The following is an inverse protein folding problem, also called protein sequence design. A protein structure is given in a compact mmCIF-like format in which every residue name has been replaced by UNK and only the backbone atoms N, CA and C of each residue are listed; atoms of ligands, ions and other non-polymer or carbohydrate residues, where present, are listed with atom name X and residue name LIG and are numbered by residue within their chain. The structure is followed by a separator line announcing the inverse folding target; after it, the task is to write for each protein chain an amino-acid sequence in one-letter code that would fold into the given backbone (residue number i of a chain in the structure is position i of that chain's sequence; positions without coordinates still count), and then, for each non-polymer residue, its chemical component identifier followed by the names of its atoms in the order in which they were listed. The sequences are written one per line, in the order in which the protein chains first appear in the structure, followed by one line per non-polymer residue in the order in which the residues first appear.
data_IF_117279297908
#
_entry.id   IF_117279297908
#
_cell.length_a   1.000
_cell.length_b   1.000
_cell.length_c   1.000
_cell.angle_alpha   90.00
_cell.angle_beta   90.00
_cell.angle_gamma   90.00
#
_symmetry.space_group_name_H-M   'P 1'
#
loop_
_entity.id
_entity.type
_entity.pdbx_description
1 polymer ?
#
# COMPACT_ATOMS: atom_id res chain seq x y z
N UNK A 1 2.51 4.06 -20.97
CA UNK A 1 1.58 4.62 -19.96
C UNK A 1 2.66 5.40 -19.33
N UNK A 2 3.33 6.79 -18.80
CA UNK A 2 3.53 7.39 -17.95
C UNK A 2 3.48 6.96 -16.46
N UNK A 3 4.08 6.38 -15.89
CA UNK A 3 4.05 5.94 -14.84
C UNK A 3 3.98 6.99 -13.83
N UNK A 4 3.06 7.39 -13.52
CA UNK A 4 2.65 8.29 -12.55
C UNK A 4 4.35 8.28 -11.75
N UNK A 5 5.14 8.98 -11.04
CA UNK A 5 6.20 8.55 -10.01
C UNK A 5 5.51 8.77 -8.51
N UNK A 6 5.68 8.55 -7.44
CA UNK A 6 5.33 8.92 -6.72
C UNK A 6 5.33 10.24 -6.04
N UNK A 7 6.49 10.82 -6.40
CA UNK A 7 6.70 12.15 -5.84
C UNK A 7 5.48 13.11 -7.08
N UNK A 8 4.59 12.55 -7.95
CA UNK A 8 3.56 13.11 -8.82
C UNK A 8 2.47 13.40 -6.99
N UNK A 9 2.11 12.31 -6.34
CA UNK A 9 1.44 12.73 -5.19
C UNK A 9 1.98 12.92 -4.16
N UNK A 10 0.93 13.89 -3.16
CA UNK A 10 0.56 14.28 -2.31
C UNK A 10 -0.23 13.07 -1.60
N UNK A 11 -0.16 12.77 -0.27
CA UNK A 11 -1.23 11.56 0.55
C UNK A 11 -1.33 12.72 1.62
N UNK A 12 -2.38 12.35 2.08
CA UNK A 12 -3.32 12.68 3.14
C UNK A 12 -4.03 12.38 4.09
N UNK A 13 -3.83 11.91 5.29
CA UNK A 13 -4.10 11.11 6.22
C UNK A 13 -5.62 12.05 6.98
N UNK A 14 -6.73 11.79 6.19
CA UNK A 14 -7.92 12.10 6.60
C UNK A 14 -9.24 12.07 7.72
N UNK A 15 -8.71 10.46 8.15
CA UNK A 15 -9.38 10.04 8.87
C UNK A 15 -8.81 8.40 9.74
N UNK A 16 -9.36 8.60 11.12
CA UNK A 16 -8.70 7.25 12.13
C UNK A 16 -9.45 6.30 12.67
N UNK A 17 -10.12 5.92 12.41
CA UNK A 17 -11.72 5.01 12.50
C UNK A 17 -11.64 4.37 11.30
N UNK A 18 -12.08 2.89 11.85
CA UNK A 18 -11.76 1.60 11.22
C UNK A 18 -13.12 0.65 11.41
N UNK A 19 -13.57 -0.03 10.44
CA UNK A 19 -14.71 -0.96 10.81
C UNK A 19 -13.91 -2.33 10.87
N UNK A 20 -12.77 -2.42 10.77
CA UNK A 20 -11.95 -3.50 10.10
C UNK A 20 -11.58 -3.87 11.57
N UNK A 21 -10.98 -5.28 11.77
CA UNK A 21 -9.88 -5.12 13.19
C UNK A 21 -8.73 -6.44 12.84
N UNK A 22 -7.99 -5.78 11.14
CA UNK A 22 -6.62 -5.96 10.80
C UNK A 22 -5.41 -6.87 11.55
N UNK A 23 -4.83 -7.90 11.85
CA UNK A 23 -4.17 -8.06 12.64
C UNK A 23 -3.03 -7.90 12.00
N UNK A 24 -2.68 -7.80 11.07
CA UNK A 24 -1.28 -7.00 10.42
C UNK A 24 -1.68 -5.14 10.24
N UNK A 25 -2.55 -4.45 11.00
CA UNK A 25 -2.73 -2.78 11.13
C UNK A 25 -1.69 -1.95 11.54
N UNK A 26 -0.61 -1.28 11.21
CA UNK A 26 0.75 -0.58 11.31
C UNK A 26 -0.10 0.25 12.36
N UNK A 27 -1.47 0.77 12.00
CA UNK A 27 -1.98 1.55 12.74
C UNK A 27 -2.91 1.29 14.29
N UNK A 28 -2.57 0.34 14.44
CA UNK A 28 -3.81 -0.41 15.49
C UNK A 28 -3.71 0.69 16.56
N UNK A 29 -2.57 0.76 17.45
CA UNK A 29 -2.53 1.76 18.51
C UNK A 29 -2.86 3.43 18.49
N UNK A 30 -1.89 3.52 17.16
CA UNK A 30 -2.12 4.88 16.66
C UNK A 30 -2.69 5.81 16.61
N UNK A 31 -4.24 5.21 15.89
CA UNK A 31 -5.23 5.12 15.35
C UNK A 31 -6.18 6.01 16.27
N UNK A 32 -5.95 5.63 17.88
CA UNK A 32 -6.53 6.25 18.54
C UNK A 32 -6.51 7.50 19.69
N UNK A 33 -5.05 7.85 18.78
CA UNK A 33 -4.27 9.06 19.53
C UNK A 33 -3.79 10.06 18.42
N UNK A 34 -3.68 9.59 17.07
CA UNK A 34 -3.18 10.60 16.14
C UNK A 34 -4.24 11.22 15.44
N UNK A 35 -3.88 12.63 15.20
CA UNK A 35 -4.97 13.57 14.86
C UNK A 35 -5.16 13.50 13.19
N UNK A 36 -6.37 13.41 12.52
CA UNK A 36 -6.35 13.81 11.43
C UNK A 36 -6.61 15.20 10.68
N UNK A 37 -5.68 15.17 9.37
CA UNK A 37 -6.05 16.48 8.77
C UNK A 37 -7.27 17.02 9.13
N UNK A 38 -7.32 18.35 9.42
CA UNK A 38 -8.56 18.96 9.54
C UNK A 38 -9.06 19.42 8.22
N UNK A 39 -9.87 20.70 8.36
CA UNK A 39 -10.22 21.09 7.18
C UNK A 39 -9.84 22.30 6.88
N UNK A 40 -8.61 23.16 7.55
CA UNK A 40 -7.78 24.30 7.50
C UNK A 40 -6.37 23.69 6.87
N UNK A 41 -5.97 22.40 7.26
CA UNK A 41 -4.96 21.19 6.43
C UNK A 41 -5.36 21.45 5.56
N UNK A 42 -6.54 20.87 5.06
CA UNK A 42 -6.89 20.39 3.99
C UNK A 42 -6.74 21.64 2.52
N UNK A 43 -7.79 22.58 3.55
CA UNK A 43 -7.42 23.78 2.40
C UNK A 43 -5.96 24.30 2.21
N UNK A 44 -5.29 24.46 3.35
CA UNK A 44 -3.63 24.87 2.90
C UNK A 44 -3.29 23.98 2.20
N UNK A 45 -3.45 22.46 1.85
CA UNK A 45 -2.94 22.04 0.70
C UNK A 45 -3.55 22.31 -0.68
N UNK A 46 -4.85 22.39 -0.61
CA UNK A 46 -5.80 22.80 -1.78
C UNK A 46 -4.88 23.99 -2.54
N UNK A 47 -5.08 25.04 -1.52
CA UNK A 47 -3.44 26.33 -2.11
C UNK A 47 -3.05 25.80 -2.42
N UNK A 48 -1.59 25.47 -1.87
CA UNK A 48 -0.42 25.09 -2.08
C UNK A 48 -0.63 24.61 -3.60
N UNK A 49 -1.50 23.72 -3.72
CA UNK A 49 -1.24 23.12 -5.33
C UNK A 49 -2.14 24.05 -6.16
N UNK A 50 -3.00 24.51 -5.98
CA UNK A 50 -3.60 25.54 -6.60
C UNK A 50 -2.59 26.81 -7.09
N UNK A 51 -1.76 27.49 -6.17
CA UNK A 51 -0.47 28.26 -6.92
C UNK A 51 0.72 27.77 -7.31
N UNK A 52 1.13 26.23 -6.94
CA UNK A 52 2.31 25.43 -7.58
C UNK A 52 1.97 24.75 -8.25
N UNK A 53 0.94 24.35 -8.54
CA UNK A 53 0.85 22.65 -9.56
C UNK A 53 1.95 21.70 -9.39
N UNK A 54 2.20 21.89 -7.97
CA UNK A 54 3.49 20.63 -7.28
C UNK A 54 3.19 18.76 -7.88
N UNK A 55 1.39 19.25 -7.21
CA UNK A 55 0.90 17.56 -7.24
C UNK A 55 0.14 17.31 -8.10
N UNK A 56 0.05 16.23 -9.09
CA UNK A 56 -1.09 15.43 -10.03
C UNK A 56 -2.07 14.70 -9.47
N UNK A 57 -1.77 14.17 -8.07
CA UNK A 57 -2.50 13.39 -7.83
C UNK A 57 -2.61 13.90 -6.24
N UNK A 58 -3.94 13.64 -5.56
CA UNK A 58 -4.19 13.44 -4.01
C UNK A 58 -4.50 12.38 -3.45
N UNK A 59 -3.64 11.50 -2.59
CA UNK A 59 -3.72 10.52 -2.19
C UNK A 59 -4.77 10.61 -0.53
N UNK A 60 -6.37 10.12 -0.73
CA UNK A 60 -7.27 10.73 0.68
C UNK A 60 -6.87 9.03 1.13
N UNK A 61 -6.38 9.04 2.66
CA UNK A 61 -5.83 8.02 3.21
C UNK A 61 -6.36 8.41 4.78
N UNK A 62 -5.78 6.85 5.18
CA UNK A 62 -6.10 7.13 6.98
C UNK A 62 -6.35 5.40 7.69
N UNK A 63 -7.57 5.25 8.40
CA UNK A 63 -8.03 4.02 8.54
C UNK A 63 -8.68 3.36 7.63
N UNK A 64 -9.69 3.65 7.40
CA UNK A 64 -10.86 3.87 6.42
C UNK A 64 -11.39 5.17 5.90
N UNK A 65 -11.22 5.39 4.92
CA UNK A 65 -11.76 6.84 4.41
C UNK A 65 -13.47 6.61 4.27
N UNK A 66 -13.77 5.68 3.39
CA UNK A 66 -15.10 5.25 3.00
C UNK A 66 -16.27 5.44 4.30
N UNK A 67 -15.54 5.45 5.69
CA UNK A 67 -16.46 6.25 6.65
C UNK A 67 -16.97 7.63 6.84
N UNK A 68 -15.73 8.45 6.46
CA UNK A 68 -16.50 9.67 6.41
C UNK A 68 -17.84 10.03 5.34
N UNK A 69 -18.53 11.38 6.00
CA UNK A 69 -19.74 11.01 5.29
C UNK A 69 -19.32 12.89 3.85
N UNK A 70 -18.49 13.01 4.09
CA UNK A 70 -18.12 13.86 3.42
C UNK A 70 -17.14 13.57 2.47
N UNK A 71 -16.54 12.63 2.27
CA UNK A 71 -15.62 11.92 0.93
C UNK A 71 -15.78 12.34 0.00
N UNK A 72 -17.35 12.55 -0.91
CA UNK A 72 -17.18 13.10 -2.01
C UNK A 72 -16.85 14.53 -1.85
N UNK A 73 -17.46 15.43 -1.25
CA UNK A 73 -17.07 16.37 -1.02
C UNK A 73 -15.50 16.69 -1.23
N UNK A 74 -14.74 16.49 -0.15
CA UNK A 74 -13.33 16.45 -0.48
C UNK A 74 -12.81 16.03 -1.47
N UNK A 75 -12.95 14.96 -2.59
CA UNK A 75 -13.02 14.59 -3.65
C UNK A 75 -12.73 16.05 -4.83
N UNK A 76 -14.72 16.10 -4.88
CA UNK A 76 -14.91 17.13 -5.96
C UNK A 76 -13.75 18.45 -5.39
N UNK A 77 -13.32 19.37 -4.35
CA UNK A 77 -12.72 20.02 -3.86
C UNK A 77 -11.41 20.06 -4.40
N UNK A 78 -10.88 18.06 -4.19
CA UNK A 78 -9.60 18.22 -4.80
C UNK A 78 -9.58 18.49 -6.48
N UNK A 79 -10.45 17.69 -6.78
CA UNK A 79 -10.86 18.19 -8.38
C UNK A 79 -10.51 19.57 -8.89
N UNK A 80 -11.13 20.56 -8.03
CA UNK A 80 -11.70 21.91 -8.02
C UNK A 80 -9.59 23.00 -8.42
N UNK A 81 -9.00 22.32 -7.39
CA UNK A 81 -7.82 22.97 -7.14
C UNK A 81 -6.86 22.00 -7.70
N UNK A 82 -6.69 21.82 -9.23
CA UNK A 82 -6.27 20.84 -10.02
C UNK A 82 -5.63 19.86 -9.68
N UNK A 83 -6.18 18.82 -8.73
CA UNK A 83 -5.65 17.37 -9.12
C UNK A 83 -6.34 16.97 -9.95
N UNK A 84 -5.56 16.03 -10.96
CA UNK A 84 -5.75 15.09 -12.04
C UNK A 84 -6.21 14.21 -11.65
N UNK A 85 -5.59 13.79 -10.76
CA UNK A 85 -6.02 12.50 -10.07
C UNK A 85 -6.49 12.82 -8.34
N UNK A 86 -7.91 11.91 -8.45
CA UNK A 86 -8.07 11.58 -6.58
C UNK A 86 -7.74 9.69 -6.35
N UNK A 87 -7.12 9.91 -5.60
CA UNK A 87 -6.83 8.43 -4.92
C UNK A 87 -7.56 8.13 -3.50
N UNK A 88 -8.09 7.19 -3.62
CA UNK A 88 -8.40 6.70 -1.92
C UNK A 88 -7.57 4.92 -1.51
N UNK A 89 -7.29 5.41 -0.20
CA UNK A 89 -7.15 4.09 0.37
C UNK A 89 -7.83 3.58 1.41
N UNK A 90 -8.45 1.97 0.85
CA UNK A 90 -9.57 1.39 1.98
C UNK A 90 -9.88 -0.03 1.42
N UNK A 91 -10.53 -0.61 2.84
CA UNK A 91 -10.93 -1.99 2.16
C UNK A 91 -11.73 -2.33 0.94
N UNK A 92 -12.44 -1.19 0.65
CA UNK A 92 -13.55 -1.30 -0.30
C UNK A 92 -15.07 -1.76 -0.18
N UNK A 93 -15.07 -2.52 1.26
CA UNK A 93 -16.38 -2.93 1.78
C UNK A 93 -17.81 -2.03 1.40
N UNK A 94 -17.55 -0.87 1.32
CA UNK A 94 -18.75 0.08 1.07
C UNK A 94 -19.09 0.28 -0.36
N UNK A 95 -17.83 0.06 -1.04
CA UNK A 95 -17.54 0.00 -2.79
C UNK A 95 -18.77 -1.30 -3.08
N UNK A 96 -19.41 -2.26 -1.85
CA UNK A 96 -20.39 -3.33 -2.36
C UNK A 96 -21.54 -2.55 -2.79
N UNK A 97 -22.04 -1.42 -2.28
CA UNK A 97 -23.18 -0.51 -2.78
C UNK A 97 -23.06 0.04 -3.90
N UNK A 98 -23.33 -0.25 -5.29
CA UNK A 98 -22.92 0.28 -6.78
C UNK A 98 -24.03 1.72 -6.50
N UNK A 99 -24.23 2.18 -5.52
CA UNK A 99 -24.69 3.59 -5.76
C UNK A 99 -23.68 4.69 -5.37
N UNK A 100 -22.87 4.07 -4.46
CA UNK A 100 -21.98 4.63 -3.47
C UNK A 100 -20.86 4.78 -4.50
N UNK A 101 -20.46 3.58 -4.90
CA UNK A 101 -19.47 3.08 -5.89
C UNK A 101 -19.79 4.87 -6.74
N UNK A 102 -20.54 5.09 -7.68
CA UNK A 102 -20.92 5.90 -8.74
C UNK A 102 -20.91 7.61 -7.81
N UNK A 103 -21.58 7.61 -6.40
CA UNK A 103 -21.23 8.89 -5.94
C UNK A 103 -19.83 9.12 -6.14
N UNK A 104 -18.62 8.23 -5.35
CA UNK A 104 -17.14 8.68 -5.14
C UNK A 104 -16.87 8.58 -6.90
N UNK A 105 -16.97 7.98 -7.78
CA UNK A 105 -16.60 8.31 -9.11
C UNK A 105 -16.80 9.54 -9.86
N UNK A 106 -18.51 9.90 -9.06
CA UNK A 106 -19.18 11.09 -9.89
C UNK A 106 -18.61 12.24 -9.35
N UNK A 107 -17.89 12.73 -8.25
CA UNK A 107 -16.89 13.36 -7.47
C UNK A 107 -15.51 13.52 -7.68
N UNK A 108 -15.28 12.47 -8.55
CA UNK A 108 -14.23 13.07 -9.24
C UNK A 108 -12.92 11.45 -8.78
N UNK A 109 -13.17 10.92 -7.90
CA UNK A 109 -12.39 9.65 -7.36
C UNK A 109 -12.13 8.93 -9.02
N UNK A 110 -11.30 9.03 -9.39
CA UNK A 110 -10.68 7.53 -10.21
C UNK A 110 -9.55 6.79 -10.40
N UNK A 111 -9.28 6.70 -9.02
CA UNK A 111 -8.08 5.32 -8.62
C UNK A 111 -8.18 5.16 -7.02
N UNK A 112 -8.43 3.77 -6.98
CA UNK A 112 -8.87 3.53 -5.99
C UNK A 112 -8.03 2.01 -5.30
N UNK A 113 -7.19 2.50 -4.10
CA UNK A 113 -6.07 1.49 -3.76
C UNK A 113 -6.89 0.59 -2.52
N UNK A 114 -7.13 -0.21 -2.75
CA UNK A 114 -8.09 -1.32 -1.94
C UNK A 114 -7.08 -2.83 -1.65
N UNK A 115 -7.11 -2.72 -0.02
CA UNK A 115 -6.51 -3.85 0.84
C UNK A 115 -7.46 -5.29 0.15
N UNK A 116 -6.67 -6.19 -0.06
CA UNK A 116 -7.21 -7.63 0.00
C UNK A 116 -5.99 -8.48 0.69
N UNK A 117 -6.42 -8.57 1.53
CA UNK A 117 -5.77 -9.22 2.51
C UNK A 117 -5.13 -11.10 2.13
N UNK A 118 -5.96 -11.41 1.81
CA UNK A 118 -6.13 -13.29 1.12
C UNK A 118 -6.60 -13.43 -0.13
N UNK A 119 -6.55 -15.00 -0.66
CA UNK A 119 -7.43 -15.38 -2.09
C UNK A 119 -8.63 -15.70 -1.59
N UNK A 120 -9.08 -16.12 -0.24
CA UNK A 120 -10.27 -16.99 0.31
C UNK A 120 -10.95 -16.34 1.68
N UNK A 121 -12.34 -16.02 0.88
CA UNK A 121 -12.91 -15.52 2.47
C UNK A 121 -13.08 -16.29 3.86
N UNK A 122 -12.57 -17.27 3.96
CA UNK A 122 -12.03 -17.99 5.12
C UNK A 122 -10.81 -16.91 6.22
N UNK A 123 -9.91 -17.04 5.25
CA UNK A 123 -8.55 -16.42 5.70
C UNK A 123 -8.47 -14.77 5.53
N UNK A 124 -9.11 -14.40 4.65
CA UNK A 124 -9.28 -13.10 4.70
C UNK A 124 -10.58 -12.66 5.75
N UNK A 125 -11.08 -13.05 5.90
CA UNK A 125 -12.04 -12.46 7.36
C UNK A 125 -11.58 -13.02 8.76
N UNK A 126 -10.83 -13.90 8.75
CA UNK A 126 -10.08 -14.44 10.12
C UNK A 126 -8.62 -13.19 9.96
N UNK A 127 -8.06 -12.66 8.53
CA UNK A 127 -7.20 -11.81 9.01
C UNK A 127 -7.56 -10.35 9.11
N UNK A 128 -9.12 -9.98 8.61
CA UNK A 128 -9.42 -8.84 8.92
C UNK A 128 -10.23 -9.01 10.39
N UNK A 129 -10.71 -9.81 10.86
CA UNK A 129 -11.80 -10.05 12.01
C UNK A 129 -12.86 -9.77 11.92
N UNK A 130 -13.03 -9.24 10.54
CA UNK A 130 -14.81 -9.28 10.30
C UNK A 130 -15.54 -10.23 9.64
N UNK A 131 -16.36 -10.90 9.87
CA UNK A 131 -17.21 -12.00 9.01
C UNK A 131 -17.62 -11.43 7.55
N UNK A 132 -17.84 -12.07 6.53
CA UNK A 132 -17.87 -11.62 4.87
C UNK A 132 -17.13 -10.14 4.54
N UNK A 133 -15.93 -9.85 5.32
CA UNK A 133 -15.20 -8.42 4.68
C UNK A 133 -15.07 -9.06 3.31
N UNK A 134 -14.74 -10.27 3.14
CA UNK A 134 -14.16 -10.57 1.41
C UNK A 134 -15.24 -10.71 0.54
N UNK A 135 -16.45 -10.50 0.86
CA UNK A 135 -17.49 -11.04 0.11
C UNK A 135 -17.85 -9.10 -0.56
N UNK A 136 -17.59 -8.70 0.47
CA UNK A 136 -18.12 -7.34 0.18
C UNK A 136 -16.87 -6.40 -1.04
N UNK A 137 -15.71 -6.98 0.18
CA UNK A 137 -14.63 -6.07 -0.96
C UNK A 137 -14.54 -6.27 -2.41
N UNK A 138 -14.57 -7.57 -2.51
CA UNK A 138 -14.48 -8.68 -4.10
C UNK A 138 -15.90 -8.13 -5.03
N UNK A 139 -17.29 -7.84 -4.22
CA UNK A 139 -18.22 -7.31 -4.64
C UNK A 139 -17.98 -5.92 -4.93
N UNK A 140 -17.56 -4.80 -4.32
CA UNK A 140 -16.43 -3.49 -4.52
C UNK A 140 -15.86 -3.16 -5.50
N UNK A 141 -14.79 -4.45 -5.57
CA UNK A 141 -13.92 -4.53 -6.93
C UNK A 141 -14.75 -4.70 -7.88
N UNK A 142 -15.36 -5.56 -8.23
CA UNK A 142 -16.37 -5.92 -9.28
C UNK A 142 -17.45 -4.54 -9.91
N UNK A 143 -17.95 -3.98 -8.63
CA UNK A 143 -18.41 -2.61 -9.29
C UNK A 143 -17.76 -1.46 -9.62
N UNK A 144 -16.49 -1.69 -9.45
CA UNK A 144 -15.55 -0.50 -10.02
C UNK A 144 -15.28 -0.92 -11.91
N UNK A 145 -15.58 -2.22 -11.66
CA UNK A 145 -15.04 -2.96 -13.27
C UNK A 145 -15.75 -2.39 -14.52
N UNK A 146 -16.95 -1.59 -14.07
CA UNK A 146 -18.01 -0.70 -14.87
C UNK A 146 -17.76 0.22 -15.05
N UNK A 147 -16.76 0.72 -14.62
CA UNK A 147 -16.17 2.17 -15.05
C UNK A 147 -14.99 2.43 -15.57
N UNK A 148 -15.04 2.30 -17.08
CA UNK A 148 -13.66 2.35 -17.84
C UNK A 148 -12.71 2.79 -17.54
N UNK A 149 -13.01 4.41 -17.00
CA UNK A 149 -12.45 5.54 -16.46
C UNK A 149 -11.42 5.20 -15.42
N UNK A 150 -11.80 4.60 -14.46
CA UNK A 150 -11.43 4.08 -13.05
C UNK A 150 -10.73 3.71 -13.10
N UNK A 151 -9.23 3.44 -12.41
CA UNK A 151 -8.01 2.34 -12.08
C UNK A 151 -8.45 1.67 -10.75
N UNK A 152 -8.34 0.76 -10.40
CA UNK A 152 -8.33 -0.44 -9.25
C UNK A 152 -6.59 -0.83 -8.90
N UNK A 153 -6.53 -0.31 -8.23
CA UNK A 153 -4.66 -1.28 -7.45
C UNK A 153 -5.22 -2.19 -6.27
N UNK A 154 -4.19 -3.03 -6.07
CA UNK A 154 -4.82 -3.88 -4.71
C UNK A 154 -3.54 -3.97 -3.48
N UNK A 155 -3.81 -3.66 -2.45
CA UNK A 155 -2.35 -4.38 -1.33
C UNK A 155 -2.69 -5.30 -0.84
N UNK A 156 -1.53 -5.75 -0.94
CA UNK A 156 -1.56 -7.34 0.10
C UNK A 156 -0.46 -6.93 1.23
N UNK A 157 -0.71 -7.25 2.12
CA UNK A 157 0.03 -7.39 3.17
C UNK A 157 0.81 -8.81 3.37
N UNK A 158 1.78 -9.21 2.94
CA UNK A 158 2.07 -11.01 3.10
C UNK A 158 2.90 -10.70 4.45
N UNK A 159 1.73 -11.63 5.24
CA UNK A 159 2.35 -12.33 6.94
C UNK A 159 2.22 -14.21 6.46
N UNK A 160 2.65 -14.40 7.36
CA UNK A 160 3.02 -15.82 8.03
C UNK A 160 2.10 -16.50 7.57
N UNK A 161 0.60 -16.11 7.72
CA UNK A 161 -0.77 -16.57 7.41
C UNK A 161 -1.14 -16.34 5.75
N UNK A 162 -0.92 -15.83 4.64
CA UNK A 162 -0.98 -15.22 3.70
C UNK A 162 0.13 -15.44 2.25
N UNK A 163 0.99 -15.74 2.97
CA UNK A 163 2.35 -15.81 2.33
C UNK A 163 2.00 -17.02 0.93
N UNK A 164 1.77 -18.17 1.21
CA UNK A 164 1.70 -19.15 0.45
C UNK A 164 0.22 -18.94 -0.57
N UNK A 165 -0.54 -18.13 -0.07
CA UNK A 165 -1.68 -17.98 -1.63
C UNK A 165 -1.39 -16.77 -1.81
N UNK A 166 -0.17 -16.33 -2.23
CA UNK A 166 0.12 -14.73 -3.12
C UNK A 166 -0.04 -15.31 -4.11
N UNK A 167 0.57 -16.53 -5.05
CA UNK A 167 -0.75 -16.04 -6.65
C UNK A 167 -1.54 -16.78 -6.79
N UNK A 168 -2.70 -17.04 -5.97
CA UNK A 168 -3.97 -17.43 -5.72
C UNK A 168 -4.23 -16.40 -5.53
N UNK A 169 -3.88 -15.10 -4.85
CA UNK A 169 -4.31 -13.83 -4.96
C UNK A 169 -4.25 -12.86 -6.72
N UNK A 170 -3.63 -13.84 -6.96
CA UNK A 170 -3.22 -12.62 -8.26
C UNK A 170 -3.92 -13.66 -9.12
N UNK A 171 -4.37 -14.81 -9.21
CA UNK A 171 -4.84 -15.53 -10.19
C UNK A 171 -7.01 -15.14 -10.03
N UNK A 172 -7.02 -14.78 -8.54
CA UNK A 172 -8.43 -14.31 -8.58
C UNK A 172 -8.64 -13.03 -9.07
N UNK A 173 -7.58 -12.30 -9.29
CA UNK A 173 -8.24 -10.86 -10.12
C UNK A 173 -7.63 -11.10 -11.56
N UNK A 174 -7.79 -12.22 -12.07
CA UNK A 174 -7.36 -12.70 -13.30
C UNK A 174 -8.16 -11.76 -14.28
N UNK A 175 -9.39 -12.02 -14.48
CA UNK A 175 -10.17 -11.43 -14.84
C UNK A 175 -10.95 -9.45 -14.35
N UNK A 176 -10.39 -9.25 -14.19
CA UNK A 176 -10.89 -8.28 -13.40
C UNK A 176 -10.06 -6.56 -14.46
N UNK A 177 -10.93 -6.00 -15.42
CA UNK A 177 -10.16 -5.40 -16.18
C UNK A 177 -9.82 -3.89 -15.51
N UNK A 178 -10.10 -3.69 -14.52
CA UNK A 178 -10.05 -2.19 -14.17
C UNK A 178 -8.95 -2.20 -13.34
N UNK A 179 -8.53 -3.30 -13.13
CA UNK A 179 -7.15 -3.50 -12.16
C UNK A 179 -5.65 -3.37 -12.97
N UNK A 180 -5.04 -2.51 -12.79
CA UNK A 180 -3.60 -1.82 -13.04
C UNK A 180 -2.60 -2.67 -12.02
N UNK A 181 -2.47 -2.53 -11.03
CA UNK A 181 -1.74 -2.41 -10.20
C UNK A 181 -1.86 -3.76 -8.90
N UNK A 182 -0.78 -4.33 -8.42
CA UNK A 182 -0.87 -5.21 -7.50
C UNK A 182 0.50 -5.03 -6.85
N UNK A 183 0.32 -4.17 -5.55
CA UNK A 183 1.48 -3.83 -4.41
C UNK A 183 1.53 -5.54 -3.42
N UNK A 184 2.69 -6.05 -3.00
CA UNK A 184 2.78 -7.15 -1.82
C UNK A 184 3.89 -6.38 -0.65
N UNK A 185 2.95 -5.98 0.32
CA UNK A 185 4.11 -5.35 1.16
C UNK A 185 4.21 -6.63 2.74
N UNK A 186 6.18 -7.09 2.62
CA UNK A 186 6.30 -7.24 3.49
C UNK A 186 5.75 -6.80 4.64
N UNK A 187 5.03 -7.91 5.56
CA UNK A 187 4.60 -7.07 7.34
C UNK A 187 5.72 -6.78 8.07
N UNK A 188 4.97 -5.49 8.63
CA UNK A 188 6.44 -4.73 9.26
C UNK A 188 5.54 -4.25 10.67
N UNK A 189 5.83 -4.90 11.92
CA UNK A 189 5.33 -4.66 12.86
C UNK A 189 5.52 -3.53 13.64
N UNK A 190 4.63 -2.20 13.33
CA UNK A 190 5.06 -1.04 13.46
C UNK A 190 4.73 -0.89 14.70
N UNK A 191 3.34 -1.49 15.19
CA UNK A 191 2.46 -0.77 16.53
C UNK A 191 3.20 -2.01 17.99
N UNK A 192 3.17 -1.00 18.90
CA UNK A 192 3.49 -1.81 19.92
C UNK A 192 2.73 -3.12 20.48
N UNK A 193 1.64 -3.24 20.16
CA UNK A 193 0.73 -4.59 20.02
C UNK A 193 0.76 -5.28 19.06
N UNK A 194 1.79 -5.01 17.92
CA UNK A 194 2.13 -5.35 16.64
C UNK A 194 2.05 -6.94 17.08
N UNK A 195 1.44 -8.13 16.50
CA UNK A 195 1.81 -9.20 16.88
C UNK A 195 3.20 -9.74 15.93
N UNK A 196 4.35 -10.02 16.19
CA UNK A 196 5.52 -10.15 15.62
C UNK A 196 5.46 -11.93 14.95
N UNK A 197 4.83 -12.76 15.81
CA UNK A 197 3.99 -14.29 15.49
C UNK A 197 3.94 -13.57 13.40
N UNK A 198 3.17 -12.80 13.38
CA UNK A 198 2.99 -12.64 11.84
C UNK A 198 4.05 -12.61 10.93
N UNK A 199 4.82 -12.02 11.25
CA UNK A 199 6.48 -11.98 10.73
C UNK A 199 6.73 -13.46 10.10
N UNK A 200 7.05 -13.60 8.56
CA UNK A 200 7.56 -15.02 7.79
C UNK A 200 9.16 -14.66 7.39
N UNK A 201 10.29 -15.78 7.33
CA UNK A 201 11.29 -15.49 6.88
C UNK A 201 10.82 -15.10 5.14
N UNK A 202 11.96 -13.84 5.54
CA UNK A 202 11.90 -13.50 3.35
C UNK A 202 12.42 -14.73 2.58
N UNK A 203 13.21 -16.02 2.90
CA UNK A 203 13.43 -16.79 2.24
C UNK A 203 12.32 -18.14 2.18
N UNK A 204 11.23 -18.01 3.09
CA UNK A 204 10.51 -18.79 3.00
C UNK A 204 8.96 -18.18 2.08
N UNK A 205 9.08 -16.79 2.10
CA UNK A 205 8.06 -15.83 1.02
C UNK A 205 8.31 -16.03 -0.63
N UNK A 206 10.13 -15.95 -0.32
CA UNK A 206 10.18 -15.67 -1.73
C UNK A 206 10.24 -16.44 -2.63
N UNK A 207 10.35 -17.90 -2.51
CA UNK A 207 8.92 -18.66 -3.87
C UNK A 207 7.98 -18.09 -4.25
N UNK A 208 7.23 -17.82 -3.53
CA UNK A 208 4.88 -17.90 -3.38
C UNK A 208 5.61 -16.11 -4.45
N UNK A 209 5.94 -15.21 -3.66
CA UNK A 209 6.58 -13.99 -4.08
C UNK A 209 6.73 -13.95 -5.60
N UNK A 210 7.91 -14.45 -6.08
CA UNK A 210 8.44 -14.03 -7.30
C UNK A 210 7.23 -15.08 -8.03
N UNK A 211 6.79 -16.39 -7.50
CA UNK A 211 5.58 -16.79 -8.61
C UNK A 211 4.63 -15.89 -8.82
N UNK A 212 4.38 -15.34 -7.48
CA UNK A 212 2.83 -14.43 -7.77
C UNK A 212 3.37 -12.95 -8.87
N UNK A 213 4.48 -12.53 -8.74
CA UNK A 213 5.40 -11.46 -9.47
C UNK A 213 4.95 -11.87 -10.89
N UNK A 214 5.84 -13.35 -11.47
CA UNK A 214 5.65 -13.45 -12.76
C UNK A 214 4.52 -13.96 -13.11
N UNK A 215 3.36 -14.64 -12.31
CA UNK A 215 1.88 -14.12 -12.99
C UNK A 215 1.48 -13.10 -12.73
N UNK A 216 1.52 -12.14 -11.92
CA UNK A 216 0.97 -10.82 -11.96
C UNK A 216 1.49 -9.93 -13.98
N UNK A 217 2.61 -10.50 -13.76
CA UNK A 217 3.35 -9.58 -15.08
C UNK A 217 2.21 -10.79 -16.38
N UNK A 218 2.14 -11.44 -16.36
CA UNK A 218 1.95 -12.72 -16.99
C UNK A 218 0.32 -12.07 -17.68
N UNK A 219 -0.53 -11.74 -16.55
CA UNK A 219 -1.66 -11.30 -16.23
C UNK A 219 -1.87 -9.45 -16.94
N UNK A 220 -0.52 -8.78 -17.30
CA UNK A 220 -0.55 -7.60 -17.39
C UNK A 220 -0.91 -6.60 -16.19
N UNK A 221 -0.33 -7.22 -14.82
CA UNK A 221 -0.67 -5.99 -14.18
C UNK A 221 1.07 -5.58 -13.72
N UNK A 222 0.98 -4.40 -13.55
CA UNK A 222 2.42 -3.77 -12.59
C UNK A 222 2.35 -4.56 -11.51
N UNK A 223 3.53 -4.31 -10.97
CA UNK A 223 3.75 -5.05 -9.67
C UNK A 223 4.47 -3.96 -8.92
N UNK A 224 4.56 -3.79 -7.63
CA UNK A 224 5.35 -3.13 -6.39
C UNK A 224 5.60 -3.60 -5.25
N UNK A 225 6.75 -4.05 -4.97
CA UNK A 225 7.44 -4.79 -3.79
C UNK A 225 7.35 -3.88 -2.55
N UNK A 226 7.29 -3.50 -1.60
CA UNK A 226 7.87 -3.38 -0.32
C UNK A 226 8.22 -3.86 0.61
N UNK A 227 9.21 -3.46 1.28
CA UNK A 227 9.88 -3.70 2.85
C UNK A 227 10.20 -5.40 2.53
N UNK A 228 10.94 -5.05 1.32
CA UNK A 228 11.79 -6.64 1.28
C UNK A 228 13.42 -6.89 0.44
N UNK A 229 13.97 -7.60 1.26
CA UNK A 229 15.78 -7.26 0.63
C UNK A 229 15.56 -7.33 -1.02
N UNK A 230 16.13 -6.29 -1.98
CA UNK A 230 16.06 -6.45 -2.77
C UNK A 230 16.90 -7.69 -3.55
N UNK A 231 18.07 -7.99 -2.50
CA UNK A 231 18.84 -8.94 -3.33
C UNK A 231 18.37 -10.34 -3.54
N UNK A 232 17.02 -10.86 -2.49
CA UNK A 232 16.47 -11.64 -2.64
C UNK A 232 15.47 -11.87 -4.02
N UNK A 233 14.82 -10.78 -4.56
CA UNK A 233 13.81 -10.85 -5.31
C UNK A 233 15.53 -11.02 -7.19
N UNK A 234 16.29 -11.60 -7.48
CA UNK A 234 16.81 -12.03 -8.00
C UNK A 234 16.31 -11.31 -9.58
N UNK A 235 16.00 -11.96 -10.55
CA UNK A 235 15.56 -11.01 -11.75
C UNK A 235 14.39 -10.30 -11.84
N UNK A 236 13.80 -10.14 -10.54
CA UNK A 236 12.56 -9.76 -10.72
C UNK A 236 12.81 -8.24 -9.62
N UNK A 237 14.08 -7.76 -9.50
CA UNK A 237 14.45 -6.85 -8.90
C UNK A 237 13.69 -5.19 -9.30
N UNK A 238 13.87 -5.20 -10.49
CA UNK A 238 12.86 -3.94 -11.05
C UNK A 238 11.58 -3.66 -10.21
N UNK A 239 11.06 -4.53 -9.48
CA UNK A 239 9.19 -4.44 -8.37
C UNK A 239 9.46 -3.73 -7.21
N UNK A 240 10.98 -4.06 -7.08
CA UNK A 240 10.84 -2.84 -5.17
C UNK A 240 11.19 -1.84 -5.63
N UNK A 241 10.01 -1.28 -4.96
CA UNK A 241 9.93 0.35 -4.78
C UNK A 241 9.49 0.49 -3.77
N UNK A 242 10.39 1.32 -2.57
CA UNK A 242 10.31 1.63 -1.15
C UNK A 242 9.75 3.49 -1.45
N UNK A 243 9.77 3.95 -2.29
CA UNK A 243 9.50 4.93 -2.54
C UNK A 243 7.79 5.46 -1.82
N UNK A 244 7.63 6.55 -1.40
CA UNK A 244 6.51 6.93 -1.41
C UNK A 244 6.31 8.28 -1.64
N UNK A 245 4.58 9.18 -1.41
CA UNK A 245 4.05 10.16 -1.94
C UNK A 245 4.88 11.10 -0.70
N UNK A 246 4.99 12.07 -0.66
CA UNK A 246 4.99 13.09 0.57
C UNK A 246 3.77 13.13 1.03
N UNK A 247 3.96 12.74 2.25
CA UNK A 247 3.02 12.30 3.34
C UNK A 247 2.62 13.18 4.56
N UNK A 248 0.89 13.68 4.30
CA UNK A 248 0.89 14.98 5.20
C UNK A 248 0.01 13.89 6.25
N UNK A 249 0.58 13.53 7.59
CA UNK A 249 0.05 12.90 8.65
C UNK A 249 0.18 13.58 10.05
N UNK A 250 -0.07 13.72 10.88
CA UNK A 250 0.38 13.58 12.41
C UNK A 250 1.70 13.24 12.33
N UNK A 251 2.56 15.02 13.18
CA UNK A 251 4.41 13.69 13.14
C UNK A 251 4.43 12.92 13.96
N UNK A 252 3.57 12.76 15.28
CA UNK A 252 3.82 12.10 16.21
C UNK A 252 3.95 10.54 16.20
N UNK A 253 3.27 10.30 14.42
CA UNK A 253 3.33 9.08 13.61
C UNK A 253 4.62 8.67 13.15
N UNK A 254 5.89 9.74 13.15
CA UNK A 254 7.30 8.71 12.87
C UNK A 254 8.28 8.41 14.72
N UNK A 255 7.74 8.64 15.42
CA UNK A 255 7.85 8.48 16.45
C UNK A 255 7.41 6.94 16.44
N UNK A 256 6.19 6.54 16.17
CA UNK A 256 5.98 4.78 15.75
C UNK A 256 6.57 4.13 14.79
N UNK A 257 6.78 5.34 13.47
CA UNK A 257 7.55 4.49 12.84
C UNK A 257 9.38 4.12 13.06
N UNK A 258 9.76 4.92 13.71
CA UNK A 258 11.00 4.84 14.16
C UNK A 258 11.12 3.49 14.86
N UNK A 259 10.28 3.34 16.09
CA UNK A 259 10.27 2.09 16.83
C UNK A 259 11.39 0.96 16.87
N UNK A 260 10.33 0.37 15.38
CA UNK A 260 11.22 -0.95 14.59
C UNK A 260 12.05 -0.86 13.37
N UNK A 261 12.90 0.62 13.63
CA UNK A 261 13.52 0.95 12.17
C UNK A 261 13.85 -0.10 11.36
N UNK A 262 13.97 0.04 10.08
CA UNK A 262 14.83 -0.63 8.94
C UNK A 262 16.12 -0.28 9.46
N UNK A 263 16.87 -0.64 7.83
CA UNK A 263 18.39 -0.68 7.70
C UNK A 263 19.06 -1.52 8.60
N UNK A 264 18.71 -2.31 9.11
CA UNK A 264 19.45 -3.70 9.64
C UNK A 264 19.86 -4.57 8.41
N UNK A 265 21.11 -4.58 7.71
CA UNK A 265 21.83 -5.00 6.56
C UNK A 265 23.31 -5.10 6.73
N UNK A 266 23.97 -6.58 7.14
CA UNK A 266 25.31 -6.08 7.17
C UNK A 266 26.39 -5.77 5.80
N UNK A 267 25.71 -6.29 4.80
CA UNK A 267 25.96 -5.40 3.72
C UNK A 267 25.84 -3.68 3.41
N UNK A 268 24.95 -3.17 4.27
CA UNK A 268 24.56 -1.84 3.78
C UNK A 268 25.64 -0.59 3.15
N UNK A 269 26.51 -0.57 3.40
CA UNK A 269 27.74 -0.18 3.09
C UNK A 269 28.39 -0.09 2.02
N UNK A 270 28.33 -1.08 1.58
CA UNK A 270 28.85 -1.81 0.12
C UNK A 270 27.96 -2.13 -0.51
N UNK A 271 26.60 -2.03 -0.31
CA UNK A 271 25.43 -1.92 -0.73
C UNK A 271 24.56 -1.03 -2.24
N UNK A 272 24.94 -1.47 -3.25
CA UNK A 272 24.77 -0.58 -4.29
C UNK A 272 23.00 0.17 -4.92
N UNK A 273 22.08 -0.96 -3.96
CA UNK A 273 21.01 -0.63 -3.68
C UNK A 273 20.31 0.87 -2.95
N UNK A 274 19.12 1.58 -3.84
CA UNK A 274 18.94 2.88 -3.42
C UNK A 274 17.48 2.74 -2.97
N UNK A 275 16.97 1.49 -3.08
CA UNK A 275 15.59 1.43 -2.98
C UNK A 275 15.47 0.23 -1.49
N UNK A 276 16.29 -0.30 -1.16
CA UNK A 276 16.25 -1.45 -0.37
C UNK A 276 16.25 -0.82 1.20
N UNK A 277 15.15 -0.82 1.83
CA UNK A 277 15.13 -0.51 3.40
C UNK A 277 16.08 -1.69 4.34
N UNK A 278 16.67 -3.08 3.73
CA UNK A 278 17.54 -3.94 4.54
C UNK A 278 15.97 -4.80 5.04
N UNK A 279 16.57 -4.99 6.24
CA UNK A 279 15.23 -5.49 7.67
C UNK A 279 15.01 -4.72 8.78
N UNK A 280 13.57 -5.07 8.95
CA UNK A 280 13.52 -3.93 10.52
C UNK A 280 13.80 -5.27 11.65
N UNK A 281 13.99 -4.20 12.75
CA UNK A 281 14.59 -4.47 13.90
C UNK A 281 13.97 -6.06 14.78
N UNK A 282 12.48 -6.13 14.49
CA UNK A 282 11.95 -6.92 14.95
C UNK A 282 12.10 -8.11 13.95
N UNK A 283 12.41 -8.38 12.62
CA UNK A 283 12.82 -9.71 11.85
C UNK A 283 14.21 -10.15 12.32
N UNK A 284 15.02 -8.68 12.68
CA UNK A 284 16.24 -9.06 12.96
C UNK A 284 16.52 -10.50 14.34
N UNK A 285 15.70 -9.81 15.22
CA UNK A 285 15.52 -10.37 16.69
C UNK A 285 14.88 -11.85 16.30
N UNK A 286 13.67 -11.63 15.16
CA UNK A 286 12.86 -13.39 15.12
C UNK A 286 13.90 -14.26 14.66
N UNK A 287 14.68 -13.82 13.02
CA UNK A 287 15.32 -15.13 12.46
C UNK A 287 16.49 -14.89 12.12
N UNK A 288 17.12 -13.63 12.79
CA UNK A 288 19.05 -13.47 12.58
C UNK A 288 18.89 -12.63 11.57
N UNK A 289 20.05 -12.26 10.70
CA UNK A 289 20.10 -11.67 9.92
C UNK A 289 20.40 -12.20 8.91
N UNK A 290 21.13 -13.25 8.77
CA UNK A 290 20.98 -13.99 7.20
C UNK A 290 21.96 -13.74 6.02
N UNK A 291 23.27 -13.35 7.00
CA UNK A 291 24.39 -12.45 6.30
C UNK A 291 24.55 -14.09 4.97
N UNK A 292 24.32 -15.21 5.40
CA UNK A 292 24.53 -16.22 4.21
C UNK A 292 24.18 -15.68 2.95
N UNK A 293 22.43 -15.38 3.43
CA UNK A 293 21.33 -15.41 1.99
C UNK A 293 21.50 -14.13 1.42
N UNK A 294 21.50 -13.29 2.15
CA UNK A 294 21.91 -11.81 1.60
C UNK A 294 23.22 -11.44 0.84
N UNK A 295 22.74 -10.75 -0.18
CA UNK A 295 24.31 -10.11 -1.17
C UNK A 295 24.34 -9.08 -1.59
N UNK A 296 25.12 -7.92 -1.47
CA UNK A 296 24.56 -6.58 -1.68
C UNK A 296 24.50 -6.51 -3.15
N UNK A 297 24.10 -6.00 -3.74
CA UNK A 297 23.87 -5.52 -4.78
C UNK A 297 24.86 -4.43 -5.69
N UNK A 298 25.17 -4.89 -6.51
CA UNK A 298 26.53 -3.69 -7.41
C UNK A 298 26.23 -2.25 -7.15
N UNK A 299 27.40 -1.84 -7.01
CA UNK A 299 27.03 -0.04 -6.77
C UNK A 299 27.25 -0.21 -8.33
N UNK A 300 26.53 0.79 -9.13
CA UNK A 300 26.54 1.68 -10.07
C UNK A 300 27.51 2.13 -10.64
N UNK A 301 28.05 2.09 -11.70
CA UNK A 301 29.66 2.60 -11.74
C UNK A 301 29.02 4.08 -12.76
N UNK A 302 27.87 3.94 -13.13
CA UNK A 302 27.24 5.24 -14.46
C UNK A 302 27.32 6.44 -13.14
N UNK A 303 28.65 7.07 -13.46
CA UNK A 303 28.50 8.91 -12.98
C UNK A 303 27.58 9.30 -14.01
N UNK A 304 26.72 10.21 -12.90
CA UNK A 304 25.70 10.94 -13.98
C UNK A 304 26.80 11.87 -14.27
N UNK A 305 27.36 12.03 -15.73
CA UNK A 305 27.74 13.20 -16.10
C UNK A 305 27.08 14.46 -15.80
N UNK A 306 27.21 15.78 -15.39
CA UNK A 306 26.56 16.81 -15.08
C UNK A 306 26.52 17.58 -16.13
#
# INVERSE_FOLDING_TARGET
MNHSSHHDYVELTVHFRCNLRCQHCMILDSMHWLTPADDSDFEALLDENRQAQKWKGIILTGAEVTLRKDLPQLAARAREAGFQHVRIQTHGMKLADPQYCRTLIDSGIDEFFISVTAHSAELHDQITGVPGSFHRTMQGIRNLDHFPHVSVMTNTVVTRLSYQGLPEVVEMFRAHQRLTKMDFWCYWPMAEEADPELLVSHLEVRPWLLQAIRLAHRCGRQVEVKNFPHCLLGTESNVLDNNQPELRIDPRFWDEFNRNGFHQCVYRQVCGSQQCLGINAAYAARFGWHEDELQPMPVSTERKSA
#
